data_IF_370750853918
#
_entry.id   IF_370750853918
#
_cell.length_a   1.000
_cell.length_b   1.000
_cell.length_c   1.000
_cell.angle_alpha   90.00
_cell.angle_beta   90.00
_cell.angle_gamma   90.00
#
_symmetry.space_group_name_H-M   'P 1'
#
loop_
_entity.id
_entity.type
_entity.pdbx_description
1 polymer ?
#
# COMPACT_ATOMS: atom_id res chain seq x y z
N UNK A 1 -1.34 31.89 -16.78
CA UNK A 1 -0.01 31.19 -15.63
C UNK A 1 1.26 30.89 -17.42
N UNK A 2 2.05 31.35 -16.75
CA UNK A 2 3.18 30.66 -18.00
C UNK A 2 3.74 29.28 -17.51
N UNK A 3 4.49 28.79 -18.58
CA UNK A 3 4.41 27.56 -18.44
C UNK A 3 5.82 27.49 -17.37
N UNK A 4 6.49 28.05 -17.06
CA UNK A 4 7.61 28.26 -16.15
C UNK A 4 7.00 28.06 -14.29
N UNK A 5 5.80 29.00 -14.42
CA UNK A 5 5.16 29.61 -13.45
C UNK A 5 4.47 27.73 -12.81
N UNK A 6 3.95 27.47 -13.97
CA UNK A 6 3.37 26.20 -14.15
C UNK A 6 4.20 25.21 -13.45
N UNK A 7 5.30 24.92 -13.83
CA UNK A 7 6.44 24.09 -13.76
C UNK A 7 6.72 24.19 -12.08
N UNK A 8 7.05 25.29 -11.60
CA UNK A 8 7.49 25.65 -10.40
C UNK A 8 6.45 25.08 -9.45
N UNK A 9 5.32 25.65 -9.73
CA UNK A 9 3.89 25.25 -8.78
C UNK A 9 3.70 23.50 -8.87
N UNK A 10 3.84 23.25 -9.36
CA UNK A 10 3.60 21.82 -9.96
C UNK A 10 4.76 20.75 -8.83
N UNK A 11 5.79 21.43 -9.70
CA UNK A 11 7.46 20.59 -8.35
C UNK A 11 7.10 21.06 -7.22
N UNK A 12 6.57 21.85 -6.85
CA UNK A 12 7.07 22.36 -5.06
C UNK A 12 5.55 21.95 -4.62
N UNK A 13 4.28 21.36 -5.21
CA UNK A 13 3.35 20.70 -4.85
C UNK A 13 3.73 19.40 -4.54
N UNK A 14 4.42 18.71 -5.77
CA UNK A 14 4.25 17.25 -5.45
C UNK A 14 5.28 17.20 -4.71
N UNK A 15 6.65 17.99 -4.11
CA UNK A 15 7.80 17.47 -3.30
C UNK A 15 6.79 17.59 -1.78
N UNK A 16 5.97 18.64 -1.54
CA UNK A 16 5.37 18.70 -0.35
C UNK A 16 4.01 17.72 0.02
N UNK A 17 3.57 17.01 -1.13
CA UNK A 17 2.47 16.53 -0.96
C UNK A 17 3.16 15.40 -0.24
N UNK A 18 4.33 14.22 -1.28
CA UNK A 18 4.83 13.80 -1.02
C UNK A 18 5.69 13.65 0.55
N UNK A 19 5.75 14.35 0.72
CA UNK A 19 6.73 14.23 2.29
C UNK A 19 5.32 14.32 3.35
N UNK A 20 4.07 15.28 3.02
CA UNK A 20 2.59 15.48 4.06
C UNK A 20 2.58 13.84 3.93
N UNK A 21 1.91 13.29 2.81
CA UNK A 21 1.48 11.85 2.59
C UNK A 21 2.35 10.54 3.09
N UNK A 22 3.22 10.65 3.22
CA UNK A 22 4.46 10.40 3.99
C UNK A 22 4.35 10.10 5.97
N UNK A 23 4.27 11.34 5.88
CA UNK A 23 4.25 11.92 7.50
C UNK A 23 2.67 11.63 7.63
N UNK A 24 1.68 11.68 7.33
CA UNK A 24 0.35 11.28 7.71
C UNK A 24 0.18 9.92 7.37
N UNK A 25 0.84 9.32 6.87
CA UNK A 25 0.09 7.89 6.63
C UNK A 25 0.77 6.60 7.74
N UNK A 26 2.12 7.44 7.99
CA UNK A 26 2.61 6.66 9.39
C UNK A 26 1.82 7.46 10.66
N UNK A 27 1.35 8.31 10.60
CA UNK A 27 0.27 8.62 11.36
C UNK A 27 -1.00 8.15 11.92
N UNK A 28 -1.08 7.81 10.73
CA UNK A 28 -2.71 6.93 10.52
C UNK A 28 -2.64 5.76 11.17
N UNK A 29 -1.91 5.12 10.56
CA UNK A 29 -1.34 3.91 10.81
C UNK A 29 -0.91 3.48 12.96
N UNK A 30 -0.53 4.47 13.33
CA UNK A 30 -0.04 4.64 14.81
C UNK A 30 -0.42 4.61 15.40
N UNK A 31 -2.16 4.29 15.99
CA UNK A 31 -3.13 4.26 16.78
C UNK A 31 -2.44 3.71 18.15
N UNK A 32 -3.46 4.02 19.21
CA UNK A 32 -3.00 2.88 20.19
C UNK A 32 -3.58 1.32 20.07
N UNK A 33 -4.44 1.14 19.56
CA UNK A 33 -4.88 -0.44 18.78
C UNK A 33 -3.54 -0.48 18.31
N UNK A 34 -2.68 -0.23 17.35
CA UNK A 34 -2.29 -0.79 16.09
C UNK A 34 -0.48 0.01 16.31
N UNK A 35 0.05 0.08 17.03
CA UNK A 35 0.96 0.79 17.73
C UNK A 35 2.42 0.24 17.46
N UNK A 36 2.41 -1.29 17.59
CA UNK A 36 3.25 -2.36 17.00
C UNK A 36 3.27 -2.64 15.79
N UNK A 37 2.17 -1.66 14.85
CA UNK A 37 2.68 -1.97 13.53
C UNK A 37 3.54 -0.75 12.93
N UNK A 38 4.46 -1.31 11.39
CA UNK A 38 5.02 -0.14 11.17
C UNK A 38 4.20 -0.22 9.31
N UNK A 39 4.88 1.02 8.83
CA UNK A 39 4.31 1.28 7.52
C UNK A 39 4.29 0.04 6.40
N UNK A 40 5.70 -0.57 6.73
CA UNK A 40 6.10 -1.84 5.67
C UNK A 40 5.06 -3.29 6.37
N UNK A 41 4.71 -3.04 7.54
CA UNK A 41 3.95 -4.36 7.83
C UNK A 41 2.37 -4.47 7.64
N UNK A 42 2.26 -3.16 7.78
CA UNK A 42 0.95 -2.44 6.92
C UNK A 42 0.35 -2.35 5.39
N UNK A 43 2.12 -2.37 4.79
CA UNK A 43 1.86 -3.00 3.25
C UNK A 43 1.75 -4.48 3.20
N UNK A 44 2.42 -5.18 3.72
CA UNK A 44 2.39 -6.96 4.45
C UNK A 44 0.59 -7.10 3.96
N UNK A 45 0.48 -6.81 5.43
CA UNK A 45 -1.59 -6.93 5.75
C UNK A 45 -2.25 -6.92 4.35
N UNK A 46 -2.17 -5.44 3.90
CA UNK A 46 -2.68 -5.29 2.29
C UNK A 46 -2.39 -6.39 1.43
N UNK A 47 -1.31 -6.75 1.18
CA UNK A 47 -1.09 -7.91 0.00
C UNK A 47 -1.69 -9.21 0.51
N UNK A 48 -1.29 -9.53 1.74
CA UNK A 48 -2.35 -10.68 2.18
C UNK A 48 -3.97 -10.41 1.71
N UNK A 49 -4.25 -9.94 1.89
CA UNK A 49 -5.29 -9.54 1.64
C UNK A 49 -6.46 -10.38 2.57
N UNK A 50 -8.05 -9.92 2.45
CA UNK A 50 -9.52 -10.50 2.85
C UNK A 50 -9.65 -11.74 1.89
N UNK A 51 -9.68 -12.71 3.10
CA UNK A 51 -10.21 -14.13 2.22
C UNK A 51 -9.44 -15.07 3.18
N UNK A 52 -9.34 -16.52 2.53
CA UNK A 52 -9.13 -17.79 2.92
C UNK A 52 -7.50 -18.35 3.05
N UNK A 53 -6.93 -17.14 2.37
CA UNK A 53 -5.24 -17.14 1.93
C UNK A 53 -4.97 -16.91 0.98
N UNK A 54 -3.26 -16.59 1.12
CA UNK A 54 -2.51 -16.41 -0.36
C UNK A 54 -1.64 -17.04 0.47
N UNK A 55 -0.55 -17.69 -0.97
CA UNK A 55 0.48 -17.67 -1.00
C UNK A 55 1.77 -17.05 -0.64
N UNK A 56 2.80 -17.36 -0.06
CA UNK A 56 3.78 -16.55 -0.16
C UNK A 56 4.31 -15.86 -1.60
N UNK A 57 4.34 -16.96 -2.56
CA UNK A 57 5.05 -15.97 -4.17
C UNK A 57 4.03 -14.82 -4.43
N UNK A 58 2.79 -15.64 -4.35
CA UNK A 58 1.56 -14.38 -5.07
C UNK A 58 1.85 -13.21 -4.04
N UNK A 59 2.07 -13.35 -2.87
CA UNK A 59 2.29 -11.58 -1.85
C UNK A 59 3.47 -11.21 -2.21
N UNK A 60 4.18 -11.77 -2.34
CA UNK A 60 5.91 -11.47 -2.88
C UNK A 60 5.71 -10.71 -3.82
N UNK A 61 4.90 -10.71 -5.04
CA UNK A 61 5.26 -10.35 -6.43
C UNK A 61 4.06 -9.06 -6.36
N UNK A 62 2.91 -9.06 -5.46
CA UNK A 62 2.46 -8.30 -5.34
C UNK A 62 3.15 -6.98 -4.55
N UNK A 63 3.97 -7.33 -3.88
CA UNK A 63 5.02 -6.05 -3.18
C UNK A 63 5.83 -5.60 -3.73
N UNK A 64 6.45 -6.75 -4.71
CA UNK A 64 7.70 -6.29 -5.57
C UNK A 64 8.97 -6.48 -4.86
N UNK A 65 8.95 -7.76 -3.94
CA UNK A 65 9.77 -8.20 -3.26
C UNK A 65 10.62 -9.51 -3.40
N UNK A 66 11.39 -10.27 -2.90
CA UNK A 66 11.78 -11.30 -2.84
C UNK A 66 10.89 -12.20 -1.68
N UNK A 67 10.59 -13.45 -1.97
CA UNK A 67 9.79 -14.33 -0.90
C UNK A 67 10.76 -14.48 0.52
N UNK A 68 12.18 -14.37 0.10
CA UNK A 68 12.95 -14.26 1.43
C UNK A 68 12.75 -13.03 2.40
N UNK A 69 12.92 -12.01 1.70
CA UNK A 69 12.29 -10.41 2.72
C UNK A 69 11.01 -10.95 2.82
N UNK A 70 10.24 -11.26 2.57
CA UNK A 70 8.53 -11.31 2.90
C UNK A 70 8.70 -12.14 3.96
N UNK A 71 9.58 -13.76 4.07
CA UNK A 71 9.55 -14.55 4.88
C UNK A 71 9.85 -13.78 6.73
N UNK A 72 11.04 -12.63 6.48
CA UNK A 72 11.56 -11.81 7.53
C UNK A 72 10.23 -10.75 8.31
N UNK A 73 9.69 -10.23 7.30
CA UNK A 73 8.28 -9.25 7.59
C UNK A 73 7.18 -10.22 8.15
N UNK A 74 6.72 -11.79 7.19
CA UNK A 74 6.15 -12.42 7.80
C UNK A 74 6.09 -13.30 9.04
N UNK A 75 6.99 -13.28 9.50
CA UNK A 75 7.12 -13.97 10.61
C UNK A 75 7.07 -12.51 11.75
N UNK A 76 7.70 -11.59 11.27
CA UNK A 76 7.12 -10.24 12.77
C UNK A 76 5.86 -10.47 12.69
N UNK A 77 4.86 -10.20 11.78
CA UNK A 77 3.44 -10.20 11.63
C UNK A 77 2.82 -11.64 12.19
N UNK A 78 3.71 -12.69 12.37
CA UNK A 78 2.88 -13.91 12.68
C UNK A 78 3.01 -13.52 13.96
N UNK A 79 4.38 -13.28 15.05
CA UNK A 79 4.89 -13.04 16.33
C UNK A 79 3.74 -12.23 16.71
N UNK A 80 3.02 -10.64 15.97
CA UNK A 80 2.45 -9.61 16.48
C UNK A 80 1.11 -10.23 16.49
N UNK A 81 0.81 -11.37 15.88
CA UNK A 81 -0.63 -12.01 15.66
C UNK A 81 -1.53 -10.85 14.72
N UNK A 82 -0.74 -10.60 13.51
CA UNK A 82 -2.09 -9.97 12.72
C UNK A 82 -2.22 -10.88 11.62
N UNK A 83 -1.39 -12.21 11.15
CA UNK A 83 -1.53 -12.98 10.14
C UNK A 83 -1.20 -14.82 10.76
N UNK A 84 -1.62 -15.24 9.61
CA UNK A 84 -1.85 -16.99 10.26
C UNK A 84 -0.98 -17.74 9.20
N UNK A 85 -0.21 -18.61 9.56
CA UNK A 85 -0.12 -19.63 8.39
C UNK A 85 -0.65 -20.92 8.30
N UNK A 86 -1.18 -21.56 7.54
CA UNK A 86 -1.75 -22.79 7.13
C UNK A 86 -1.95 -23.43 5.76
N UNK A 87 -1.49 -24.79 5.88
CA UNK A 87 -1.41 -25.66 5.16
C UNK A 87 -2.41 -25.72 4.15
N UNK A 88 -2.87 -25.95 2.76
CA UNK A 88 -3.71 -25.78 1.80
C UNK A 88 -4.23 -27.12 2.10
N UNK A 89 -5.64 -27.45 2.09
CA UNK A 89 -6.11 -28.84 2.26
C UNK A 89 -6.51 -29.45 0.73
N UNK A 90 -5.96 -28.72 -0.36
CA UNK A 90 -6.27 -29.13 -1.95
C UNK A 90 -4.64 -29.28 -1.80
N UNK A 91 -3.85 -28.90 -1.21
CA UNK A 91 -2.21 -29.84 -1.81
C UNK A 91 -1.78 -29.05 -0.23
N UNK A 92 -1.10 -30.04 0.69
CA UNK A 92 0.03 -29.61 1.97
C UNK A 92 1.00 -29.16 1.85
N UNK A 93 1.67 -29.10 0.52
CA UNK A 93 3.23 -28.64 0.02
C UNK A 93 3.02 -27.25 0.42
N UNK A 94 1.75 -26.73 -0.23
CA UNK A 94 1.40 -25.10 -0.34
C UNK A 94 0.84 -24.56 1.09
N UNK A 95 1.91 -23.75 1.76
CA UNK A 95 1.24 -22.64 2.59
C UNK A 95 0.97 -21.49 2.54
N UNK A 96 -0.40 -21.30 2.91
CA UNK A 96 -1.09 -20.13 3.09
C UNK A 96 -1.13 -18.78 4.21
N UNK A 97 -1.10 -17.68 3.53
CA UNK A 97 -1.33 -17.04 4.88
C UNK A 97 -2.37 -15.82 4.93
N UNK A 98 -3.05 -16.09 5.81
CA UNK A 98 -4.29 -15.15 5.70
C UNK A 98 -4.31 -14.41 7.54
N UNK A 99 -5.11 -13.16 6.90
CA UNK A 99 -4.89 -12.69 8.14
C UNK A 99 -5.74 -13.26 9.17
N UNK A 100 -5.51 -12.66 10.53
CA UNK A 100 -6.50 -12.92 11.63
C UNK A 100 -7.52 -11.98 12.16
N UNK A 101 -8.11 -12.27 12.80
CA UNK A 101 -9.21 -11.21 13.39
C UNK A 101 -8.46 -9.78 13.61
N UNK A 102 -7.57 -9.68 14.24
CA UNK A 102 -6.96 -8.28 14.22
C UNK A 102 -6.03 -7.89 13.06
N UNK A 103 -5.79 -9.08 12.50
CA UNK A 103 -5.40 -8.34 10.71
C UNK A 103 -6.43 -7.76 10.61
N UNK A 104 -7.69 -8.49 10.46
CA UNK A 104 -8.95 -7.98 9.52
C UNK A 104 -8.97 -6.39 9.77
N UNK A 105 -8.81 -6.36 11.25
CA UNK A 105 -9.26 -4.98 11.91
C UNK A 105 -7.95 -4.05 11.24
N UNK A 106 -6.97 -4.14 11.15
CA UNK A 106 -6.01 -3.46 10.85
C UNK A 106 -5.94 -2.88 9.52
N UNK A 107 -6.76 -3.88 8.27
CA UNK A 107 -6.53 -3.90 7.15
C UNK A 107 -7.49 -2.75 6.95
N UNK A 108 -8.61 -3.20 7.62
CA UNK A 108 -9.95 -2.33 7.85
C UNK A 108 -9.95 -0.50 7.96
N UNK A 109 -8.99 -0.45 8.68
CA UNK A 109 -8.37 0.50 9.26
C UNK A 109 -7.61 1.50 8.66
N UNK A 110 -6.78 0.98 7.66
CA UNK A 110 -5.72 1.55 6.78
C UNK A 110 -6.92 1.48 5.61
N UNK A 111 -7.53 0.40 4.87
CA UNK A 111 -8.42 1.19 3.89
C UNK A 111 -9.93 1.91 3.91
N UNK A 112 -9.95 2.57 5.63
CA UNK A 112 -10.51 3.29 5.44
C UNK A 112 -9.81 4.64 5.56
N UNK A 113 -9.10 4.66 5.69
CA UNK A 113 -7.78 5.88 5.38
C UNK A 113 -7.69 6.56 4.01
N UNK A 114 -7.45 5.27 2.74
CA UNK A 114 -7.30 5.72 2.14
C UNK A 114 -8.51 6.15 1.30
N UNK A 115 -9.59 5.19 1.73
CA UNK A 115 -10.63 5.92 1.29
C UNK A 115 -11.33 7.20 1.47
N UNK A 116 -10.77 7.80 2.78
CA UNK A 116 -11.16 8.96 3.55
C UNK A 116 -10.24 10.32 2.22
N UNK A 117 -9.01 9.82 2.68
CA UNK A 117 -8.40 10.47 1.10
C UNK A 117 -8.81 10.46 0.34
N UNK A 118 -9.22 9.66 -0.58
CA UNK A 118 -9.83 9.68 -2.02
C UNK A 118 -10.92 10.30 -1.96
N UNK A 119 -11.88 10.52 -0.98
CA UNK A 119 -13.23 11.44 -1.04
C UNK A 119 -12.71 12.40 -0.56
N UNK A 120 -11.80 12.92 0.14
CA UNK A 120 -11.45 14.43 0.35
C UNK A 120 -11.00 14.92 -1.32
N UNK A 121 -10.34 14.38 -1.74
CA UNK A 121 -9.87 14.67 -3.34
C UNK A 121 -11.24 14.64 -4.23
N UNK A 122 -12.04 13.75 -4.58
CA UNK A 122 -13.63 13.65 -5.22
C UNK A 122 -14.05 14.70 -4.85
N UNK A 123 -14.57 15.21 -3.52
CA UNK A 123 -15.40 16.34 -2.96
C UNK A 123 -14.57 17.67 -3.74
N UNK A 124 -13.54 17.90 -4.18
CA UNK A 124 -13.07 18.98 -4.95
C UNK A 124 -12.74 19.07 -6.11
N UNK A 125 -13.10 18.30 -6.85
CA UNK A 125 -13.33 18.17 -8.45
C UNK A 125 -14.64 18.01 -8.83
N UNK A 126 -14.94 18.34 -10.28
CA UNK A 126 -15.88 18.44 -10.70
C UNK A 126 -16.13 16.91 -11.78
N UNK A 127 -16.80 16.52 -12.83
CA UNK A 127 -17.00 15.56 -13.51
C UNK A 127 -16.02 15.68 -14.70
N UNK A 128 -15.32 16.99 -14.68
CA UNK A 128 -14.93 16.99 -15.93
C UNK A 128 -13.14 16.96 -15.44
N UNK A 129 -12.84 17.44 -14.43
CA UNK A 129 -11.71 17.37 -13.99
C UNK A 129 -11.50 15.79 -13.53
N UNK A 130 -12.26 15.15 -12.94
CA UNK A 130 -12.16 13.71 -12.90
C UNK A 130 -11.15 13.16 -13.63
N UNK A 131 -11.52 12.67 -14.51
CA UNK A 131 -10.43 11.51 -15.66
C UNK A 131 -9.43 12.52 -16.26
N UNK A 132 -9.09 13.99 -16.27
CA UNK A 132 -7.65 14.58 -16.26
C UNK A 132 -7.24 14.34 -15.09
N UNK A 133 -7.25 14.36 -13.82
CA UNK A 133 -6.83 13.47 -12.58
C UNK A 133 -6.18 12.37 -13.07
N UNK A 134 -7.45 10.94 -13.15
CA UNK A 134 -7.16 10.20 -13.17
C UNK A 134 -5.77 9.64 -14.20
N UNK A 135 -6.05 10.49 -15.68
CA UNK A 135 -5.08 10.48 -16.97
C UNK A 135 -3.61 10.69 -16.51
N UNK A 136 -3.56 12.14 -15.13
CA UNK A 136 -2.52 12.53 -14.31
C UNK A 136 -1.63 11.12 -13.84
N UNK A 137 -2.53 10.98 -12.98
CA UNK A 137 -1.84 9.45 -11.79
C UNK A 137 -1.67 8.57 -12.63
N UNK A 138 -2.07 7.96 -13.90
CA UNK A 138 -1.83 7.10 -14.36
C UNK A 138 -0.42 7.13 -15.07
N UNK A 139 -0.35 8.27 -15.73
CA UNK A 139 0.98 9.02 -16.34
C UNK A 139 2.08 8.87 -15.61
N UNK A 140 1.80 9.49 -13.99
CA UNK A 140 2.89 8.87 -13.10
C UNK A 140 3.39 7.93 -12.57
N UNK A 141 2.42 7.11 -12.97
CA UNK A 141 2.71 5.67 -12.30
C UNK A 141 3.34 4.87 -13.15
N UNK A 142 3.16 5.02 -14.94
CA UNK A 142 4.28 4.97 -15.88
C UNK A 142 5.40 5.26 -15.75
N UNK A 143 5.63 6.72 -14.92
CA UNK A 143 6.79 6.93 -15.47
C UNK A 143 8.14 5.93 -14.42
N UNK A 144 6.98 6.28 -12.98
CA UNK A 144 7.33 4.83 -11.71
C UNK A 144 7.82 3.71 -12.23
N UNK A 145 6.89 3.16 -12.60
CA UNK A 145 7.34 1.65 -13.30
C UNK A 145 8.74 1.71 -14.10
N UNK A 146 8.65 2.45 -15.42
CA UNK A 146 9.92 2.58 -16.13
C UNK A 146 10.86 3.60 -15.49
N UNK A 147 11.37 4.02 -14.38
CA UNK A 147 12.25 4.23 -13.95
C UNK A 147 12.84 3.18 -13.05
N UNK A 148 11.92 2.18 -12.33
CA UNK A 148 12.44 0.99 -11.68
C UNK A 148 13.00 0.41 -12.16
N UNK A 149 12.35 -0.48 -13.89
CA UNK A 149 12.67 -1.18 -14.82
C UNK A 149 14.43 -0.42 -15.40
N UNK A 150 14.52 0.24 -15.19
CA UNK A 150 16.27 1.06 -15.49
C UNK A 150 16.57 1.10 -14.79
N UNK A 151 16.96 1.18 -13.59
CA UNK A 151 17.91 0.79 -12.40
C UNK A 151 18.25 -0.68 -12.05
N UNK A 152 17.35 -1.83 -12.71
CA UNK A 152 17.89 -2.82 -12.74
C UNK A 152 18.62 -3.69 -13.66
N UNK A 153 18.91 -2.59 -14.78
CA UNK A 153 19.20 -2.93 -15.75
C UNK A 153 21.20 -2.37 -15.49
#
# INVERSE_FOLDING_TARGET
>A
MGMDDAYKMINQTLVSLINEIWELEEKAIITDEFKDLTNNDMHVIEAVGLGDGNNMSSIARKLNITVGSLTTAMNSLVNKRYVERHRSEEDRRVVLVKLTEKGVKAYHHHEDYHRQLTQAILDKLDDTELPVLVKTLDALSEFFTGYSENKES
#
